data_IF_254133872316
#
_entry.id   IF_254133872316
#
_cell.length_a   1.000
_cell.length_b   1.000
_cell.length_c   1.000
_cell.angle_alpha   90.00
_cell.angle_beta   90.00
_cell.angle_gamma   90.00
#
_symmetry.space_group_name_H-M   'P 1'
#
loop_
_entity.id
_entity.type
_entity.pdbx_description
1 polymer ?
2 polymer ?
3 non-polymer ?
4 water ?
#
# COMPACT_ATOMS: atom_id res chain seq x y z
N UNK A 7 -3.01 6.42 -12.08
CA UNK A 7 -3.86 6.58 -10.91
C UNK A 7 -4.74 7.79 -11.04
N UNK A 8 -6.02 7.60 -10.77
CA UNK A 8 -6.95 8.70 -10.72
C UNK A 8 -7.89 8.48 -9.57
N UNK A 9 -8.33 9.58 -8.98
CA UNK A 9 -9.19 9.55 -7.82
C UNK A 9 -10.60 9.91 -8.27
N UNK A 10 -11.56 9.10 -7.86
CA UNK A 10 -12.96 9.25 -8.26
C UNK A 10 -13.85 9.26 -7.01
N UNK A 11 -14.77 10.21 -6.93
CA UNK A 11 -15.78 10.23 -5.87
C UNK A 11 -17.08 9.69 -6.45
N UNK A 12 -17.68 8.74 -5.75
CA UNK A 12 -18.90 8.09 -6.20
C UNK A 12 -19.94 8.25 -5.10
N UNK A 13 -21.15 8.66 -5.47
CA UNK A 13 -22.22 8.87 -4.51
C UNK A 13 -23.26 7.79 -4.70
N UNK A 14 -23.54 7.04 -3.64
CA UNK A 14 -24.44 5.92 -3.72
C UNK A 14 -25.80 6.41 -4.14
N UNK A 15 -26.44 5.68 -5.05
CA UNK A 15 -27.75 6.02 -5.56
C UNK A 15 -28.71 4.90 -5.24
N UNK A 16 -29.90 4.98 -5.82
CA UNK A 16 -30.91 3.95 -5.65
C UNK A 16 -30.52 2.59 -6.27
N UNK A 17 -29.45 2.55 -7.07
CA UNK A 17 -28.91 1.29 -7.59
C UNK A 17 -27.56 0.97 -6.93
N UNK A 18 -27.31 1.53 -5.75
CA UNK A 18 -26.05 1.31 -5.04
C UNK A 18 -24.95 2.14 -5.67
N UNK A 19 -23.72 1.66 -5.67
CA UNK A 19 -22.68 2.34 -6.44
C UNK A 19 -22.66 1.95 -7.89
N UNK A 20 -23.31 0.85 -8.22
CA UNK A 20 -23.44 0.50 -9.63
C UNK A 20 -22.18 -0.06 -10.27
N UNK A 21 -21.40 -0.83 -9.52
CA UNK A 21 -20.31 -1.58 -10.14
C UNK A 21 -20.11 -2.87 -9.39
N UNK A 22 -19.38 -3.79 -10.03
CA UNK A 22 -18.95 -5.02 -9.38
C UNK A 22 -17.45 -4.97 -9.16
N UNK A 23 -17.01 -5.54 -8.05
CA UNK A 23 -15.61 -5.71 -7.75
C UNK A 23 -15.30 -7.21 -7.79
N UNK A 24 -14.13 -7.54 -8.33
CA UNK A 24 -13.72 -8.93 -8.47
C UNK A 24 -12.24 -9.05 -8.14
N UNK A 25 -11.87 -10.12 -7.45
CA UNK A 25 -10.46 -10.36 -7.19
C UNK A 25 -10.27 -11.45 -6.18
N UNK A 26 -9.05 -11.55 -5.70
CA UNK A 26 -8.65 -12.70 -4.89
C UNK A 26 -9.30 -12.68 -3.53
N UNK A 27 -9.52 -13.86 -2.99
CA UNK A 27 -10.09 -14.00 -1.68
C UNK A 27 -9.03 -14.06 -0.59
N UNK A 28 -7.78 -14.40 -0.96
CA UNK A 28 -6.65 -14.54 -0.04
C UNK A 28 -5.95 -13.20 0.10
N UNK A 29 -4.96 -13.17 1.00
CA UNK A 29 -4.22 -11.96 1.32
C UNK A 29 -2.80 -12.06 0.83
N UNK A 30 -2.33 -10.98 0.22
CA UNK A 30 -0.95 -10.88 -0.22
C UNK A 30 -0.79 -11.22 -1.66
N UNK A 31 0.36 -11.80 -2.01
CA UNK A 31 0.63 -12.21 -3.36
C UNK A 31 1.82 -11.52 -3.99
N UNK A 32 2.15 -11.95 -5.19
CA UNK A 32 3.33 -11.45 -5.88
C UNK A 32 3.10 -10.08 -6.47
N UNK A 33 4.18 -9.31 -6.58
CA UNK A 33 4.13 -8.00 -7.20
C UNK A 33 3.89 -8.11 -8.70
N UNK A 34 3.18 -7.13 -9.24
CA UNK A 34 2.91 -7.02 -10.65
C UNK A 34 3.23 -5.62 -11.10
N UNK A 35 3.71 -5.47 -12.31
CA UNK A 35 3.98 -4.17 -12.88
C UNK A 35 2.75 -3.64 -13.59
N UNK A 36 2.31 -2.44 -13.22
CA UNK A 36 1.20 -1.77 -13.89
C UNK A 36 1.66 -0.36 -14.21
N UNK A 37 1.74 -0.05 -15.50
CA UNK A 37 2.16 1.26 -15.95
C UNK A 37 3.53 1.65 -15.37
N UNK A 38 4.41 0.66 -15.24
CA UNK A 38 5.80 0.91 -14.86
C UNK A 38 6.06 0.96 -13.36
N UNK A 39 5.03 0.75 -12.56
CA UNK A 39 5.15 0.73 -11.10
C UNK A 39 4.75 -0.65 -10.60
N UNK A 40 5.29 -1.05 -9.46
CA UNK A 40 5.00 -2.35 -8.88
C UNK A 40 3.94 -2.24 -7.81
N UNK A 41 2.99 -3.18 -7.84
CA UNK A 41 1.91 -3.26 -6.86
C UNK A 41 1.67 -4.70 -6.47
N UNK A 42 1.26 -4.94 -5.24
CA UNK A 42 0.76 -6.26 -4.88
C UNK A 42 -0.66 -6.39 -5.48
N UNK A 43 -1.23 -7.60 -5.51
CA UNK A 43 -2.47 -7.81 -6.26
C UNK A 43 -3.60 -6.85 -5.92
N UNK A 44 -4.28 -6.40 -6.97
CA UNK A 44 -5.39 -5.47 -6.84
C UNK A 44 -6.69 -6.09 -7.28
N UNK A 45 -7.74 -5.86 -6.50
CA UNK A 45 -9.09 -6.12 -6.96
C UNK A 45 -9.37 -5.21 -8.14
N UNK A 46 -10.32 -5.60 -8.99
CA UNK A 46 -10.65 -4.76 -10.13
C UNK A 46 -12.17 -4.64 -10.32
N UNK A 47 -12.55 -3.65 -11.13
CA UNK A 47 -13.94 -3.42 -11.47
C UNK A 47 -14.29 -4.36 -12.63
N UNK A 48 -15.18 -5.32 -12.35
CA UNK A 48 -15.56 -6.31 -13.33
C UNK A 48 -16.86 -6.00 -14.08
N UNK A 49 -17.60 -5.01 -13.62
CA UNK A 49 -18.83 -4.59 -14.29
C UNK A 49 -19.14 -3.18 -13.87
N UNK A 50 -19.77 -2.42 -14.78
CA UNK A 50 -20.26 -1.08 -14.47
C UNK A 50 -21.68 -0.97 -15.00
N UNK A 51 -22.62 -0.62 -14.15
CA UNK A 51 -24.01 -0.47 -14.55
C UNK A 51 -24.16 0.82 -15.34
N UNK A 52 -24.69 0.74 -16.58
CA UNK A 52 -24.90 1.98 -17.33
C UNK A 52 -25.84 2.93 -16.64
N UNK A 53 -25.37 4.17 -16.49
CA UNK A 53 -26.16 5.21 -15.83
C UNK A 53 -26.09 5.20 -14.32
N UNK A 54 -25.45 4.20 -13.74
CA UNK A 54 -25.29 4.14 -12.31
C UNK A 54 -24.25 5.12 -11.80
N UNK A 55 -24.06 5.13 -10.48
CA UNK A 55 -23.21 6.14 -9.87
C UNK A 55 -21.76 6.04 -10.32
N UNK A 56 -21.27 4.82 -10.40
CA UNK A 56 -19.89 4.62 -10.79
C UNK A 56 -19.68 5.05 -12.23
N UNK A 57 -20.61 4.71 -13.11
CA UNK A 57 -20.54 5.12 -14.51
C UNK A 57 -20.48 6.63 -14.60
N UNK A 58 -21.41 7.29 -13.91
CA UNK A 58 -21.49 8.74 -13.96
C UNK A 58 -20.23 9.41 -13.40
N UNK A 59 -19.58 8.75 -12.47
CA UNK A 59 -18.35 9.27 -11.86
C UNK A 59 -17.11 8.98 -12.70
N UNK A 60 -17.24 8.13 -13.71
CA UNK A 60 -16.15 7.83 -14.61
C UNK A 60 -15.40 6.53 -14.38
N UNK A 61 -15.91 5.67 -13.52
CA UNK A 61 -15.34 4.35 -13.31
C UNK A 61 -15.59 3.50 -14.55
N UNK A 62 -14.60 2.70 -14.93
CA UNK A 62 -14.71 1.84 -16.11
C UNK A 62 -14.31 0.41 -15.80
N UNK A 63 -14.92 -0.53 -16.53
CA UNK A 63 -14.55 -1.93 -16.43
C UNK A 63 -13.06 -2.07 -16.61
N UNK A 64 -12.47 -2.93 -15.79
CA UNK A 64 -11.04 -3.19 -15.84
C UNK A 64 -10.23 -2.31 -14.93
N UNK A 65 -10.82 -1.24 -14.40
CA UNK A 65 -10.09 -0.39 -13.47
C UNK A 65 -9.63 -1.23 -12.29
N UNK A 66 -8.35 -1.04 -11.92
CA UNK A 66 -7.79 -1.72 -10.76
C UNK A 66 -7.89 -0.80 -9.57
N UNK A 67 -8.31 -1.35 -8.44
CA UNK A 67 -8.59 -0.55 -7.26
C UNK A 67 -7.36 -0.52 -6.35
N UNK A 68 -6.71 0.65 -6.30
CA UNK A 68 -5.48 0.83 -5.53
C UNK A 68 -5.76 1.30 -4.09
N UNK A 69 -6.73 2.20 -3.94
CA UNK A 69 -7.14 2.70 -2.63
C UNK A 69 -8.65 2.79 -2.57
N UNK A 70 -9.19 2.54 -1.37
CA UNK A 70 -10.61 2.76 -1.09
C UNK A 70 -10.68 3.68 0.11
N UNK A 71 -11.32 4.81 -0.06
CA UNK A 71 -11.49 5.76 1.02
C UNK A 71 -10.17 6.10 1.68
N UNK A 72 -9.13 6.27 0.86
CA UNK A 72 -7.83 6.66 1.36
C UNK A 72 -7.00 5.53 1.94
N UNK A 73 -7.47 4.30 1.87
CA UNK A 73 -6.78 3.15 2.40
C UNK A 73 -6.23 2.32 1.26
N UNK A 74 -4.91 2.11 1.27
CA UNK A 74 -4.26 1.29 0.27
C UNK A 74 -4.74 -0.16 0.39
N UNK A 75 -5.12 -0.76 -0.74
CA UNK A 75 -5.65 -2.11 -0.76
C UNK A 75 -4.86 -3.08 -1.64
N UNK A 76 -3.56 -2.78 -1.79
CA UNK A 76 -2.65 -3.75 -2.43
C UNK A 76 -2.60 -5.02 -1.60
N UNK A 77 -2.78 -6.16 -2.25
CA UNK A 77 -2.73 -7.44 -1.59
C UNK A 77 -3.94 -7.72 -0.71
N UNK A 78 -4.95 -6.86 -0.74
CA UNK A 78 -6.08 -7.02 0.14
C UNK A 78 -6.95 -8.18 -0.30
N UNK A 79 -7.63 -8.79 0.66
CA UNK A 79 -8.63 -9.77 0.36
C UNK A 79 -9.86 -9.09 -0.24
N UNK A 80 -10.66 -9.89 -0.95
CA UNK A 80 -11.90 -9.40 -1.52
C UNK A 80 -12.77 -8.82 -0.42
N UNK A 81 -12.88 -9.52 0.70
CA UNK A 81 -13.69 -9.05 1.81
C UNK A 81 -13.22 -7.71 2.34
N UNK A 82 -11.91 -7.51 2.46
CA UNK A 82 -11.41 -6.24 2.96
C UNK A 82 -11.82 -5.10 2.06
N UNK A 83 -11.74 -5.32 0.74
CA UNK A 83 -12.08 -4.28 -0.21
C UNK A 83 -13.59 -4.01 -0.24
N UNK A 84 -14.40 -5.06 -0.24
CA UNK A 84 -15.85 -4.88 -0.16
C UNK A 84 -16.23 -4.13 1.11
N UNK A 85 -15.65 -4.52 2.24
CA UNK A 85 -15.97 -3.84 3.50
C UNK A 85 -15.57 -2.36 3.46
N UNK A 86 -14.42 -2.04 2.89
CA UNK A 86 -14.04 -0.64 2.78
C UNK A 86 -14.97 0.12 1.85
N UNK A 87 -15.38 -0.50 0.74
CA UNK A 87 -16.33 0.15 -0.14
C UNK A 87 -17.63 0.47 0.60
N UNK A 88 -18.06 -0.43 1.47
CA UNK A 88 -19.29 -0.27 2.22
C UNK A 88 -19.13 0.58 3.47
N UNK A 89 -17.96 1.13 3.72
CA UNK A 89 -17.71 1.82 4.99
C UNK A 89 -18.59 3.06 5.17
N UNK A 90 -18.76 3.83 4.10
CA UNK A 90 -19.58 5.04 4.12
C UNK A 90 -21.04 4.75 3.84
N UNK A 91 -21.95 5.54 4.37
CA UNK A 91 -23.35 5.32 4.03
C UNK A 91 -23.70 5.79 2.62
N UNK A 92 -22.94 6.76 2.10
CA UNK A 92 -23.27 7.39 0.83
C UNK A 92 -22.08 7.70 -0.06
N UNK A 93 -20.95 8.04 0.53
CA UNK A 93 -19.82 8.47 -0.26
C UNK A 93 -18.75 7.40 -0.32
N UNK A 94 -18.12 7.30 -1.49
CA UNK A 94 -17.04 6.39 -1.76
C UNK A 94 -15.97 7.12 -2.56
N UNK A 95 -14.73 7.03 -2.12
CA UNK A 95 -13.61 7.60 -2.88
C UNK A 95 -12.72 6.46 -3.32
N UNK A 96 -12.55 6.27 -4.62
CA UNK A 96 -11.66 5.23 -5.13
C UNK A 96 -10.45 5.86 -5.79
N UNK A 97 -9.30 5.25 -5.57
CA UNK A 97 -8.14 5.53 -6.41
C UNK A 97 -7.99 4.32 -7.31
N UNK A 98 -8.09 4.55 -8.62
CA UNK A 98 -8.04 3.46 -9.58
C UNK A 98 -6.90 3.64 -10.56
N UNK A 99 -6.46 2.52 -11.11
CA UNK A 99 -5.51 2.47 -12.21
C UNK A 99 -6.28 1.93 -13.43
N UNK A 100 -6.43 2.72 -14.47
CA UNK A 100 -7.26 2.30 -15.60
C UNK A 100 -6.54 1.38 -16.58
N UNK B 2 -8.41 -18.29 -7.08
CA UNK B 2 -9.66 -18.25 -6.33
C UNK B 2 -10.12 -16.82 -6.15
N UNK B 3 -11.05 -16.41 -7.01
CA UNK B 3 -11.58 -15.05 -7.02
C UNK B 3 -13.05 -15.06 -6.63
N UNK B 4 -13.54 -13.89 -6.27
CA UNK B 4 -14.94 -13.69 -5.92
C UNK B 4 -15.34 -12.37 -6.55
N UNK B 5 -16.62 -12.25 -6.88
CA UNK B 5 -17.18 -11.04 -7.49
C UNK B 5 -18.41 -10.61 -6.69
N UNK B 6 -18.47 -9.32 -6.39
CA UNK B 6 -19.56 -8.77 -5.56
C UNK B 6 -20.07 -7.49 -6.22
N UNK B 7 -21.41 -7.36 -6.32
CA UNK B 7 -22.04 -6.14 -6.80
C UNK B 7 -22.21 -5.18 -5.63
N UNK B 8 -21.84 -3.92 -5.81
CA UNK B 8 -21.95 -2.90 -4.77
C UNK B 8 -22.68 -1.66 -5.28
N UNK C 6 4.67 14.31 6.25
CA UNK C 6 4.36 13.85 4.89
C UNK C 6 5.45 12.91 4.41
N UNK C 7 5.11 12.04 3.44
CA UNK C 7 6.15 11.12 2.95
C UNK C 7 7.34 11.84 2.35
N UNK C 8 8.54 11.33 2.58
CA UNK C 8 9.71 11.82 1.87
C UNK C 8 10.50 10.64 1.33
N UNK C 9 11.15 10.87 0.19
CA UNK C 9 11.89 9.82 -0.49
C UNK C 9 13.37 10.05 -0.29
N UNK C 10 14.04 9.01 0.17
CA UNK C 10 15.46 9.07 0.48
C UNK C 10 16.19 8.00 -0.30
N UNK C 11 17.30 8.35 -0.93
CA UNK C 11 18.15 7.39 -1.61
C UNK C 11 19.37 7.12 -0.75
N UNK C 12 19.68 5.85 -0.52
CA UNK C 12 20.78 5.45 0.34
C UNK C 12 21.69 4.53 -0.46
N UNK C 13 22.99 4.76 -0.38
CA UNK C 13 23.97 3.95 -1.10
C UNK C 13 24.76 3.13 -0.10
N UNK C 14 24.72 1.82 -0.24
CA UNK C 14 25.34 0.91 0.70
C UNK C 14 26.84 1.19 0.80
N UNK C 15 27.35 1.18 2.03
CA UNK C 15 28.77 1.42 2.28
C UNK C 15 29.40 0.21 2.94
N UNK C 16 30.61 0.35 3.40
CA UNK C 16 31.28 -0.74 4.08
C UNK C 16 30.68 -1.09 5.43
N UNK C 17 29.78 -0.25 5.95
CA UNK C 17 29.01 -0.60 7.15
C UNK C 17 27.56 -0.93 6.80
N UNK C 18 27.30 -1.30 5.55
CA UNK C 18 25.95 -1.62 5.12
C UNK C 18 25.18 -0.35 4.85
N UNK C 19 23.87 -0.38 5.07
CA UNK C 19 23.09 0.85 5.03
C UNK C 19 23.15 1.62 6.31
N UNK C 20 23.54 0.98 7.39
CA UNK C 20 23.75 1.71 8.62
C UNK C 20 22.47 2.11 9.32
N UNK C 21 21.44 1.27 9.26
CA UNK C 21 20.28 1.46 10.09
C UNK C 21 19.70 0.13 10.50
N UNK C 22 18.87 0.15 11.54
CA UNK C 22 18.08 -1.01 11.93
C UNK C 22 16.63 -0.77 11.57
N UNK C 23 15.99 -1.84 11.12
CA UNK C 23 14.57 -1.84 10.86
C UNK C 23 13.88 -2.72 11.89
N UNK C 24 12.72 -2.29 12.38
CA UNK C 24 12.01 -3.01 13.43
C UNK C 24 10.52 -3.01 13.15
N UNK C 25 9.87 -4.14 13.37
CA UNK C 25 8.42 -4.19 13.24
C UNK C 25 7.91 -5.60 13.28
N UNK C 26 6.65 -5.76 12.88
CA UNK C 26 5.92 -7.01 13.04
C UNK C 26 6.46 -8.11 12.15
N UNK C 27 6.34 -9.35 12.61
CA UNK C 27 6.64 -10.50 11.75
C UNK C 27 5.43 -11.00 11.00
N UNK C 28 4.24 -10.69 11.50
CA UNK C 28 3.00 -11.06 10.83
C UNK C 28 2.77 -10.20 9.61
N UNK C 29 1.82 -10.62 8.78
CA UNK C 29 1.42 -9.84 7.64
C UNK C 29 0.06 -9.21 7.93
N UNK C 30 -0.19 -8.07 7.29
CA UNK C 30 -1.46 -7.39 7.41
C UNK C 30 -1.57 -6.64 8.71
N UNK C 31 -2.79 -6.54 9.23
CA UNK C 31 -3.00 -5.91 10.50
C UNK C 31 -3.83 -4.65 10.47
N UNK C 32 -3.99 -4.09 11.65
CA UNK C 32 -4.93 -2.99 11.87
C UNK C 32 -4.46 -1.67 11.33
N UNK C 33 -5.41 -0.89 10.82
CA UNK C 33 -5.11 0.46 10.36
C UNK C 33 -4.81 1.37 11.53
N UNK C 34 -3.87 2.29 11.28
CA UNK C 34 -3.47 3.34 12.24
C UNK C 34 -3.49 4.68 11.53
N UNK C 35 -3.80 5.74 12.28
CA UNK C 35 -3.79 7.09 11.74
C UNK C 35 -2.43 7.74 11.95
N UNK C 36 -1.86 8.26 10.87
CA UNK C 36 -0.61 9.01 10.92
C UNK C 36 -0.80 10.26 10.08
N UNK C 37 -0.62 11.41 10.71
CA UNK C 37 -0.76 12.69 10.02
C UNK C 37 -2.10 12.80 9.28
N UNK C 38 -3.14 12.24 9.87
CA UNK C 38 -4.49 12.33 9.33
C UNK C 38 -4.81 11.35 8.20
N UNK C 39 -3.88 10.43 7.93
CA UNK C 39 -4.08 9.40 6.92
C UNK C 39 -4.00 8.03 7.59
N UNK C 40 -4.65 7.05 7.00
CA UNK C 40 -4.68 5.69 7.52
C UNK C 40 -3.72 4.80 6.78
N UNK C 41 -2.97 4.02 7.55
CA UNK C 41 -2.01 3.07 7.00
C UNK C 41 -2.12 1.76 7.75
N UNK C 42 -1.87 0.65 7.07
CA UNK C 42 -1.69 -0.62 7.76
C UNK C 42 -0.29 -0.61 8.41
N UNK C 43 0.03 -1.57 9.27
CA UNK C 43 1.25 -1.46 10.08
C UNK C 43 2.52 -1.25 9.26
N UNK C 44 3.37 -0.35 9.74
CA UNK C 44 4.62 -0.01 9.09
C UNK C 44 5.80 -0.42 9.95
N UNK C 45 6.79 -1.05 9.33
CA UNK C 45 8.08 -1.19 9.96
C UNK C 45 8.67 0.20 10.17
N UNK C 46 9.60 0.34 11.10
CA UNK C 46 10.21 1.63 11.32
C UNK C 46 11.71 1.51 11.53
N UNK C 47 12.39 2.65 11.44
CA UNK C 47 13.83 2.75 11.68
C UNK C 47 14.05 2.86 13.18
N UNK C 48 14.66 1.84 13.77
CA UNK C 48 14.87 1.78 15.20
C UNK C 48 16.28 2.21 15.62
N UNK C 49 17.19 2.36 14.67
CA UNK C 49 18.54 2.84 14.96
C UNK C 49 19.15 3.39 13.71
N UNK C 50 20.02 4.36 13.86
CA UNK C 50 20.78 4.92 12.75
C UNK C 50 22.24 5.05 13.20
N UNK C 51 23.14 4.44 12.44
CA UNK C 51 24.56 4.49 12.74
C UNK C 51 25.08 5.89 12.42
N UNK C 52 25.68 6.60 13.39
CA UNK C 52 26.20 7.93 13.06
C UNK C 52 27.29 7.84 12.00
N UNK C 53 27.13 8.65 10.95
CA UNK C 53 28.10 8.71 9.87
C UNK C 53 27.89 7.64 8.81
N UNK C 54 26.98 6.69 9.07
CA UNK C 54 26.69 5.66 8.08
C UNK C 54 25.87 6.17 6.92
N UNK C 55 25.58 5.27 5.99
CA UNK C 55 24.93 5.65 4.75
C UNK C 55 23.55 6.24 5.00
N UNK C 56 22.76 5.63 5.86
CA UNK C 56 21.40 6.10 6.11
C UNK C 56 21.45 7.47 6.78
N UNK C 57 22.34 7.65 7.75
CA UNK C 57 22.49 8.93 8.41
C UNK C 57 22.82 9.99 7.36
N UNK C 58 23.79 9.70 6.50
CA UNK C 58 24.22 10.68 5.53
C UNK C 58 23.11 10.99 4.52
N UNK C 59 22.24 10.03 4.26
CA UNK C 59 21.13 10.22 3.33
C UNK C 59 19.97 10.96 3.94
N UNK C 60 19.96 11.11 5.27
CA UNK C 60 18.90 11.83 5.96
C UNK C 60 17.83 10.99 6.64
N UNK C 61 18.08 9.69 6.78
CA UNK C 61 17.19 8.82 7.55
C UNK C 61 17.32 9.11 9.03
N UNK C 62 16.20 9.07 9.74
CA UNK C 62 16.17 9.34 11.17
C UNK C 62 15.45 8.27 11.95
N UNK C 63 15.89 8.07 13.19
CA UNK C 63 15.21 7.16 14.08
C UNK C 63 13.76 7.52 14.15
N UNK C 64 12.93 6.48 14.12
CA UNK C 64 11.51 6.66 14.22
C UNK C 64 10.83 6.78 12.87
N UNK C 65 11.60 6.97 11.79
CA UNK C 65 11.01 7.05 10.47
C UNK C 65 10.21 5.76 10.22
N UNK C 66 8.99 5.92 9.75
CA UNK C 66 8.16 4.77 9.37
C UNK C 66 8.32 4.49 7.90
N UNK C 67 8.52 3.24 7.55
CA UNK C 67 8.86 2.88 6.18
C UNK C 67 7.58 2.53 5.43
N UNK C 68 7.19 3.42 4.51
CA UNK C 68 5.98 3.26 3.71
C UNK C 68 6.23 2.51 2.40
N UNK C 69 7.37 2.76 1.76
CA UNK C 69 7.75 2.06 0.54
C UNK C 69 9.23 1.76 0.58
N UNK C 70 9.58 0.64 -0.05
CA UNK C 70 10.98 0.27 -0.26
C UNK C 70 11.15 0.02 -1.75
N UNK C 71 12.05 0.76 -2.37
CA UNK C 71 12.32 0.58 -3.78
C UNK C 71 11.03 0.66 -4.60
N UNK C 72 10.17 1.59 -4.22
CA UNK C 72 8.92 1.84 -4.93
C UNK C 72 7.78 0.88 -4.64
N UNK C 73 7.98 -0.02 -3.69
CA UNK C 73 7.00 -1.02 -3.33
C UNK C 73 6.39 -0.66 -1.99
N UNK C 74 5.07 -0.50 -1.98
CA UNK C 74 4.36 -0.23 -0.74
C UNK C 74 4.51 -1.40 0.22
N UNK C 75 4.84 -1.08 1.48
CA UNK C 75 5.05 -2.10 2.50
C UNK C 75 4.14 -1.93 3.71
N UNK C 76 2.98 -1.32 3.50
CA UNK C 76 1.94 -1.36 4.53
C UNK C 76 1.53 -2.79 4.80
N UNK C 77 1.51 -3.16 6.08
CA UNK C 77 1.14 -4.50 6.46
C UNK C 77 2.16 -5.57 6.08
N UNK C 78 3.34 -5.16 5.63
CA UNK C 78 4.36 -6.15 5.26
C UNK C 78 4.90 -6.86 6.49
N UNK C 79 5.38 -8.08 6.27
CA UNK C 79 6.13 -8.76 7.30
C UNK C 79 7.51 -8.12 7.39
N UNK C 80 8.16 -8.33 8.53
CA UNK C 80 9.52 -7.87 8.70
C UNK C 80 10.41 -8.43 7.60
N UNK C 81 10.29 -9.72 7.32
CA UNK C 81 11.09 -10.37 6.32
C UNK C 81 10.87 -9.76 4.93
N UNK C 82 9.64 -9.42 4.58
CA UNK C 82 9.40 -8.81 3.28
C UNK C 82 10.13 -7.50 3.15
N UNK C 83 10.13 -6.70 4.21
CA UNK C 83 10.79 -5.42 4.20
C UNK C 83 12.32 -5.58 4.15
N UNK C 84 12.87 -6.48 4.96
CA UNK C 84 14.31 -6.77 4.90
C UNK C 84 14.71 -7.25 3.51
N UNK C 85 13.91 -8.14 2.91
CA UNK C 85 14.21 -8.64 1.57
C UNK C 85 14.20 -7.52 0.55
N UNK C 86 13.22 -6.63 0.63
CA UNK C 86 13.18 -5.49 -0.27
C UNK C 86 14.36 -4.55 -0.07
N UNK C 87 14.74 -4.30 1.18
CA UNK C 87 15.92 -3.49 1.45
C UNK C 87 17.15 -4.12 0.81
N UNK C 88 17.25 -5.42 0.88
CA UNK C 88 18.39 -6.14 0.34
C UNK C 88 18.30 -6.41 -1.15
N UNK C 89 17.23 -5.98 -1.82
CA UNK C 89 17.03 -6.33 -3.23
C UNK C 89 18.16 -5.87 -4.14
N UNK C 90 18.63 -4.65 -3.96
CA UNK C 90 19.71 -4.09 -4.76
C UNK C 90 21.08 -4.40 -4.18
N UNK C 91 22.10 -4.46 -5.01
CA UNK C 91 23.43 -4.68 -4.46
C UNK C 91 24.00 -3.44 -3.76
N UNK C 92 23.55 -2.25 -4.16
CA UNK C 92 24.14 -1.01 -3.70
C UNK C 92 23.14 0.09 -3.38
N UNK C 93 22.07 0.17 -4.15
CA UNK C 93 21.13 1.27 -4.03
C UNK C 93 19.87 0.86 -3.31
N UNK C 94 19.34 1.79 -2.50
CA UNK C 94 18.12 1.60 -1.76
C UNK C 94 17.35 2.91 -1.79
N UNK C 95 16.07 2.84 -2.14
CA UNK C 95 15.21 4.02 -2.07
C UNK C 95 14.14 3.76 -1.03
N UNK C 96 14.05 4.60 -0.01
CA UNK C 96 12.98 4.47 0.98
C UNK C 96 12.03 5.62 0.89
N UNK C 97 10.74 5.34 1.04
CA UNK C 97 9.76 6.38 1.26
C UNK C 97 9.36 6.28 2.73
N UNK C 98 9.60 7.36 3.47
CA UNK C 98 9.41 7.34 4.92
C UNK C 98 8.44 8.41 5.36
N UNK C 99 7.81 8.15 6.49
CA UNK C 99 6.99 9.12 7.21
C UNK C 99 7.74 9.43 8.51
N UNK C 100 8.23 10.65 8.67
CA UNK C 100 9.01 10.98 9.86
C UNK C 100 8.11 11.10 11.06
N UNK D 2 5.92 -9.28 19.56
CA UNK D 2 6.28 -10.18 18.47
C UNK D 2 6.94 -9.41 17.33
N UNK D 3 7.74 -8.40 17.68
CA UNK D 3 8.48 -7.64 16.70
C UNK D 3 9.86 -8.25 16.49
N UNK D 4 10.49 -7.83 15.43
CA UNK D 4 11.81 -8.28 15.09
C UNK D 4 12.59 -7.04 14.67
N UNK D 5 13.86 -7.02 14.99
CA UNK D 5 14.74 -5.91 14.64
C UNK D 5 15.96 -6.48 13.93
N UNK D 6 16.32 -5.89 12.80
CA UNK D 6 17.44 -6.34 11.97
C UNK D 6 18.30 -5.15 11.57
N UNK D 7 19.62 -5.30 11.71
CA UNK D 7 20.57 -4.31 11.22
C UNK D 7 20.84 -4.57 9.75
N UNK D 8 20.76 -3.52 8.93
CA UNK D 8 21.01 -3.61 7.49
C UNK D 8 22.05 -2.60 7.03
X LIG E 1 -8.71 -7.69 8.68
X LIG E 1 -9.50 -6.72 8.09
X LIG E 1 -9.16 -5.30 8.68
X LIG E 1 -8.34 -4.55 7.81
X LIG E 1 -9.01 -3.92 6.71
X LIG E 1 -8.13 -2.88 6.05
X LIG E 1 -6.86 -3.47 5.78
X LIG E 1 -6.19 -3.03 4.58
X LIG E 1 -4.96 -3.99 4.42
X LIG E 1 -4.80 -4.43 3.06
X LIG E 1 -4.20 -5.70 2.91
X LIG E 1 -2.68 -5.62 3.17
X LIG E 1 -2.17 -6.91 3.46
X LIG E 1 -9.24 -8.33 9.07
X LIG E 1 -9.33 -6.71 7.12
X LIG E 1 -10.44 -6.91 8.25
X LIG E 1 -9.99 -4.81 8.84
X LIG E 1 -8.69 -5.42 9.54
X LIG E 1 -9.83 -3.49 7.05
X LIG E 1 -9.26 -4.61 6.05
X LIG E 1 -8.00 -2.12 6.67
X LIG E 1 -8.55 -2.56 5.23
X LIG E 1 -6.78 -3.13 3.80
X LIG E 1 -5.88 -2.10 4.66
X LIG E 1 -4.15 -3.52 4.70
X LIG E 1 -5.07 -4.76 5.00
X LIG E 1 -4.60 -6.32 3.55
X LIG E 1 -4.35 -6.03 1.99
X LIG E 1 -2.24 -5.26 2.36
X LIG E 1 -2.51 -5.02 3.92
X LIG F 1 5.18 -12.51 -1.15
X LIG F 1 6.07 -11.73 -1.90
X LIG F 1 6.22 -10.36 -1.19
X LIG F 1 6.67 -9.34 -2.06
X LIG F 1 6.71 -8.02 -1.51
X LIG F 1 5.31 -7.64 -1.08
X LIG F 1 5.15 -6.27 -0.77
X LIG F 1 4.63 -6.03 0.56
X LIG F 1 3.26 -6.75 0.76
X LIG F 1 2.98 -7.03 2.14
X LIG F 1 1.95 -6.25 2.73
X LIG F 1 0.56 -6.53 2.11
X LIG F 1 0.13 -7.84 2.45
X LIG F 1 4.89 -13.21 -1.64
X LIG F 1 5.70 -11.61 -2.81
X LIG F 1 6.94 -12.18 -1.96
X LIG F 1 5.35 -10.09 -0.84
X LIG F 1 6.85 -10.44 -0.43
X LIG F 1 7.31 -7.99 -0.73
X LIG F 1 7.03 -7.38 -2.18
X LIG F 1 4.69 -7.87 -1.81
X LIG F 1 5.07 -8.17 -0.30
X LIG F 1 4.51 -5.06 0.71
X LIG F 1 5.27 -6.38 1.22
X LIG F 1 2.54 -6.20 0.38
X LIG F 1 3.28 -7.60 0.27
X LIG F 1 2.16 -5.30 2.60
X LIG F 1 1.91 -6.44 3.69
X LIG F 1 -0.07 -5.87 2.43
X LIG F 1 0.64 -6.47 1.14
X LIG G 1 17.18 0.86 -12.99
X LIG G 1 18.31 1.03 -12.18
X LIG G 1 17.83 1.13 -10.70
X LIG G 1 18.74 1.81 -9.86
X LIG G 1 18.24 2.04 -8.53
X LIG G 1 18.22 0.75 -7.73
X LIG G 1 17.42 0.84 -6.56
X LIG G 1 17.30 -0.42 -5.86
X LIG G 1 16.26 -1.28 -6.59
X LIG G 1 16.24 -2.64 -6.09
X LIG G 1 15.36 -3.49 -6.81
X LIG G 1 13.93 -2.94 -6.68
X LIG G 1 12.96 -3.98 -6.85
X LIG G 1 17.38 1.09 -13.86
X LIG G 1 18.92 0.26 -12.28
X LIG G 1 18.77 1.86 -12.43
X LIG G 1 16.97 1.59 -10.67
X LIG G 1 17.70 0.22 -10.34
X LIG G 1 18.82 2.69 -8.08
X LIG G 1 17.33 2.40 -8.59
X LIG G 1 17.88 0.02 -8.30
X LIG G 1 19.13 0.52 -7.47
X LIG G 1 17.01 -0.26 -4.93
X LIG G 1 18.17 -0.88 -5.85
X LIG G 1 15.37 -0.89 -6.47
X LIG G 1 16.46 -1.29 -7.54
X LIG G 1 15.62 -3.52 -7.75
X LIG G 1 15.40 -4.39 -6.43
X LIG G 1 13.82 -2.56 -5.78
X LIG G 1 13.79 -2.25 -7.35
X LIG H 1 20.33 -6.40 16.43
X LIG H 1 19.37 -5.52 16.94
X LIG H 1 19.98 -4.83 18.21
X LIG H 1 19.00 -4.45 19.11
X LIG H 1 19.44 -4.37 20.47
X LIG H 1 20.74 -3.60 20.62
X LIG H 1 20.55 -2.25 20.20
X LIG H 1 21.60 -1.40 20.72
X LIG H 1 21.52 -0.06 19.97
X LIG H 1 22.33 -0.22 18.79
X LIG H 1 22.32 0.85 17.85
X LIG H 1 23.76 1.24 17.41
X LIG H 1 24.36 0.20 16.65
X LIG H 1 20.49 -7.06 17.04
X LIG H 1 19.15 -4.84 16.27
X LIG H 1 18.57 -6.01 17.19
X LIG H 1 20.60 -5.44 18.65
X LIG H 1 20.49 -4.02 17.93
X LIG H 1 19.58 -5.28 20.81
X LIG H 1 18.75 -3.93 21.01
X LIG H 1 21.43 -4.00 20.04
X LIG H 1 21.04 -3.63 21.54
X LIG H 1 22.48 -1.82 20.57
X LIG H 1 21.46 -1.26 21.68
X LIG H 1 21.85 0.67 20.52
X LIG H 1 20.60 0.11 19.69
X LIG H 1 21.90 1.63 18.28
X LIG H 1 21.80 0.60 17.07
X LIG H 1 24.30 1.43 18.22
X LIG H 1 23.72 2.05 16.87
#
# INVERSE_FOLDING_TARGET
GSHGGSPRVVRIVKSESGYGFNVRGQVSEGGQLRSINGELYAPLQHVSAVLPGGAADRAGVRKGDRILEVNGVNVEGATHKQVVDLIRAGEKELILTVLSV
REDQETAV
GSHGGSPRVVRIVKSESGYGFNVRGQVSEGGQLRSINGELYAPLQHVSAVLPGGAADRAGVRKGDRILEVNGVNVEGATHKQVVDLIRAGEKELILTVLSV
REDQETAV
PG4 O1 C1 C2 O2 C3 C4 O3 C5 C6 O4 C7 C8 O5 HO1 H11 H12 H21 H22 H31 H32 H41 H42 H51 H52 H61 H62 H71 H72 H81 H82
PG4 O1 C1 C2 O2 C3 C4 O3 C5 C6 O4 C7 C8 O5 HO1 H11 H12 H21 H22 H31 H32 H41 H42 H51 H52 H61 H62 H71 H72 H81 H82
PG4 O1 C1 C2 O2 C3 C4 O3 C5 C6 O4 C7 C8 O5 HO1 H11 H12 H21 H22 H31 H32 H41 H42 H51 H52 H61 H62 H71 H72 H81 H82
PG4 O1 C1 C2 O2 C3 C4 O3 C5 C6 O4 C7 C8 O5 HO1 H11 H12 H21 H22 H31 H32 H41 H42 H51 H52 H61 H62 H71 H72 H81 H82
#
